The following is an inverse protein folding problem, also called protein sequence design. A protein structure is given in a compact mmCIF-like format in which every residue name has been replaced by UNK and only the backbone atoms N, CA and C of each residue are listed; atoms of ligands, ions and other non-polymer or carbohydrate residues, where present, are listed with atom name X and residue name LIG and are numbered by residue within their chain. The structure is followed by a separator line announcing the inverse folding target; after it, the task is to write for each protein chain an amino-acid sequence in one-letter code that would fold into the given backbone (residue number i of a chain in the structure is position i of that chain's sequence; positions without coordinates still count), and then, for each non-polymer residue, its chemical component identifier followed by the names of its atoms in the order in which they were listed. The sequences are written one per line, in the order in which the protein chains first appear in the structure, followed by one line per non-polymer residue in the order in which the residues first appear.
data_IF_600702291993
#
_entry.id   IF_600702291993
#
_cell.length_a   1.000
_cell.length_b   1.000
_cell.length_c   1.000
_cell.angle_alpha   90.00
_cell.angle_beta   90.00
_cell.angle_gamma   90.00
#
_symmetry.space_group_name_H-M   'P 1'
#
loop_
_entity.id
_entity.type
_entity.pdbx_description
1 polymer ?
#
# COMPACT_ATOMS: atom_id res chain seq x y z
N UNK A 1 -8.01 8.92 -50.83
CA UNK A 1 -7.12 9.42 -49.20
C UNK A 1 -6.38 8.82 -48.73
N UNK A 2 -4.75 8.56 -49.40
CA UNK A 2 -4.15 7.76 -48.94
C UNK A 2 -3.38 7.33 -47.92
N UNK A 3 -3.63 6.43 -46.83
CA UNK A 3 -3.29 6.09 -45.44
C UNK A 3 -1.98 6.32 -45.72
N UNK A 4 -1.20 7.16 -45.74
CA UNK A 4 0.11 7.20 -45.39
C UNK A 4 0.23 7.24 -43.29
N UNK A 5 0.14 6.11 -42.87
CA UNK A 5 1.37 5.84 -41.89
C UNK A 5 1.01 4.30 -41.53
N UNK A 6 1.31 3.10 -42.41
CA UNK A 6 1.59 2.00 -42.02
C UNK A 6 3.41 1.66 -41.88
N UNK A 7 3.77 3.00 -41.44
CA UNK A 7 5.70 2.79 -41.44
C UNK A 7 5.83 2.40 -40.38
N UNK A 8 6.05 1.18 -39.68
CA UNK A 8 6.75 0.30 -39.49
C UNK A 8 8.32 0.82 -37.90
N UNK A 9 7.19 0.51 -36.95
CA UNK A 9 7.58 0.60 -35.45
C UNK A 9 7.13 -0.49 -35.48
N UNK A 10 8.05 -1.64 -36.11
CA UNK A 10 7.97 -3.41 -35.44
C UNK A 10 7.03 -3.10 -34.01
N UNK A 11 6.30 -3.63 -33.67
CA UNK A 11 5.70 -3.55 -32.06
C UNK A 11 5.80 -5.09 -31.78
N UNK A 12 6.76 -5.78 -31.25
CA UNK A 12 7.40 -6.56 -30.94
C UNK A 12 6.61 -7.79 -31.30
N UNK A 13 6.32 -8.64 -30.93
CA UNK A 13 5.25 -10.11 -31.49
C UNK A 13 4.10 -10.11 -31.23
N UNK A 14 3.82 -8.41 -31.13
CA UNK A 14 1.93 -8.64 -30.70
C UNK A 14 1.15 -8.91 -32.09
N UNK A 15 0.24 -9.08 -32.26
CA UNK A 15 -0.77 -9.01 -33.45
C UNK A 15 -1.24 -7.43 -33.37
N UNK A 16 -1.77 -7.70 -34.66
CA UNK A 16 -2.58 -6.13 -35.17
C UNK A 16 -3.33 -5.88 -33.57
N UNK A 17 -4.24 -7.19 -33.78
CA UNK A 17 -5.40 -6.57 -32.55
C UNK A 17 -4.97 -6.23 -31.47
N UNK A 18 -4.32 -7.88 -30.98
CA UNK A 18 -3.58 -7.44 -30.04
C UNK A 18 -3.15 -5.79 -29.37
N UNK A 19 -2.61 -5.10 -30.06
CA UNK A 19 -1.99 -3.90 -29.88
C UNK A 19 -3.58 -2.82 -30.18
N UNK A 20 -4.05 -2.81 -31.11
CA UNK A 20 -5.75 -2.22 -31.08
C UNK A 20 -6.07 -1.90 -29.46
N UNK A 21 -6.19 -3.48 -28.86
CA UNK A 21 -6.62 -3.43 -27.66
C UNK A 21 -5.55 -3.12 -26.84
N UNK A 22 -4.91 -2.91 -26.75
CA UNK A 22 -4.01 -2.37 -25.73
C UNK A 22 -3.89 -0.91 -25.73
N UNK A 23 -3.86 -0.25 -26.94
CA UNK A 23 -4.23 0.88 -27.39
C UNK A 23 -5.31 1.21 -26.57
N UNK A 24 -6.61 1.01 -27.15
CA UNK A 24 -7.88 1.23 -26.76
C UNK A 24 -7.79 1.21 -25.01
N UNK A 25 -7.67 0.22 -24.40
CA UNK A 25 -7.37 0.11 -22.87
C UNK A 25 -6.63 1.48 -22.13
N UNK A 26 -5.72 1.73 -22.83
CA UNK A 26 -4.78 2.91 -22.05
C UNK A 26 -5.70 4.13 -22.53
N UNK A 27 -6.11 4.18 -23.95
CA UNK A 27 -6.68 6.06 -24.16
C UNK A 27 -7.81 5.50 -22.97
N UNK A 28 -8.89 4.65 -22.65
CA UNK A 28 -9.84 4.68 -21.88
C UNK A 28 -9.54 5.35 -20.22
N UNK A 29 -8.24 4.70 -19.82
CA UNK A 29 -7.73 4.43 -18.33
C UNK A 29 -7.22 6.19 -18.54
N UNK A 30 -6.28 6.24 -19.82
CA UNK A 30 -5.95 8.16 -19.96
C UNK A 30 -7.31 9.09 -19.66
N UNK A 31 -8.31 8.91 -20.40
CA UNK A 31 -9.57 10.05 -20.40
C UNK A 31 -10.52 9.51 -18.72
N UNK A 32 -10.15 8.90 -18.52
CA UNK A 32 -11.01 8.21 -17.16
C UNK A 32 -9.85 8.88 -15.66
N UNK A 33 -8.51 9.21 -15.60
CA UNK A 33 -7.61 9.71 -14.91
C UNK A 33 -7.82 10.75 -14.25
N UNK A 34 -8.00 10.92 -12.66
CA UNK A 34 -8.40 11.47 -11.49
C UNK A 34 -7.36 12.71 -11.28
N UNK A 35 -7.09 13.89 -11.79
CA UNK A 35 -6.00 14.61 -11.23
C UNK A 35 -6.28 15.62 -10.43
N UNK A 36 -7.40 15.71 -9.28
CA UNK A 36 -8.24 16.03 -8.16
C UNK A 36 -7.77 15.00 -7.48
N UNK A 37 -7.05 16.13 -6.16
CA UNK A 37 -6.67 15.20 -5.13
C UNK A 37 -7.68 14.12 -4.59
N UNK A 38 -7.66 13.29 -4.71
CA UNK A 38 -7.98 12.09 -4.05
C UNK A 38 -7.22 11.29 -2.44
N UNK A 39 -8.42 11.22 -1.71
CA UNK A 39 -7.96 11.10 -0.34
C UNK A 39 -8.55 9.19 -0.34
N UNK A 40 -7.54 8.43 -0.32
CA UNK A 40 -8.14 7.07 -0.79
C UNK A 40 -8.25 6.26 0.90
N UNK A 41 -6.86 6.74 1.71
CA UNK A 41 -6.92 6.07 2.99
C UNK A 41 -7.54 7.06 4.09
N UNK A 42 -9.10 7.29 4.36
CA UNK A 42 -9.21 8.38 5.36
C UNK A 42 -8.32 8.24 6.69
N UNK A 43 -8.23 6.74 7.14
CA UNK A 43 -7.94 6.73 8.68
C UNK A 43 -6.37 7.17 8.69
N UNK A 44 -5.67 7.20 7.66
CA UNK A 44 -4.29 7.40 7.40
C UNK A 44 -4.35 8.86 7.62
N UNK A 45 -5.34 9.69 7.21
CA UNK A 45 -5.34 11.27 6.76
C UNK A 45 -5.69 11.81 7.52
N UNK A 46 -6.49 10.50 9.00
CA UNK A 46 -7.01 11.38 10.02
C UNK A 46 -5.77 11.54 10.94
N UNK A 47 -4.97 10.09 11.04
CA UNK A 47 -3.70 10.33 11.84
C UNK A 47 -2.72 11.50 11.88
N UNK A 48 -2.61 11.82 10.43
CA UNK A 48 -1.33 12.49 9.72
C UNK A 48 -2.07 14.13 9.88
N UNK A 49 -2.99 13.93 10.22
CA UNK A 49 -3.54 15.86 10.28
C UNK A 49 -3.70 15.98 11.66
N UNK A 50 -3.85 15.16 12.81
CA UNK A 50 -3.84 15.10 14.80
C UNK A 50 -2.27 14.66 14.62
N UNK A 51 -0.91 14.54 14.01
CA UNK A 51 -0.18 14.61 14.64
C UNK A 51 0.24 15.70 14.79
N UNK A 52 1.60 15.94 15.60
CA UNK A 52 1.96 17.34 15.82
C UNK A 52 3.53 17.80 14.68
N UNK A 53 3.30 19.03 14.29
CA UNK A 53 4.01 19.43 13.14
C UNK A 53 5.36 20.47 13.48
N UNK A 54 6.31 20.33 13.20
CA UNK A 54 7.19 21.68 13.19
C UNK A 54 7.28 21.91 12.23
N UNK A 55 7.50 23.47 11.22
CA UNK A 55 7.77 23.87 9.67
C UNK A 55 7.16 22.68 8.86
N UNK A 56 5.80 22.23 8.88
CA UNK A 56 5.64 21.12 8.29
C UNK A 56 5.98 19.39 8.14
N UNK A 57 7.16 19.16 9.53
CA UNK A 57 7.90 17.90 9.31
C UNK A 57 6.81 17.46 10.67
N UNK A 58 6.58 16.17 10.65
CA UNK A 58 6.28 15.84 12.30
C UNK A 58 6.97 15.84 13.35
N UNK A 59 7.16 16.34 14.04
CA UNK A 59 8.07 16.33 15.61
C UNK A 59 8.22 14.96 16.21
N UNK A 60 9.25 15.05 16.52
CA UNK A 60 9.73 13.88 17.61
C UNK A 60 9.13 13.96 19.01
N UNK A 61 9.22 12.61 19.51
CA UNK A 61 8.07 13.06 20.68
C UNK A 61 8.91 13.64 21.76
N UNK A 62 10.44 13.94 22.03
CA UNK A 62 11.38 14.40 22.72
C UNK A 62 11.12 16.09 22.70
N UNK A 63 10.93 16.45 21.70
CA UNK A 63 10.77 17.96 21.37
C UNK A 63 9.48 18.64 21.53
N UNK A 64 8.25 17.84 22.01
CA UNK A 64 7.16 18.29 22.80
C UNK A 64 6.82 17.20 23.78
N UNK A 65 7.56 17.92 25.17
CA UNK A 65 7.51 17.26 26.29
C UNK A 65 5.98 17.36 26.61
N UNK A 66 5.43 16.16 26.47
CA UNK A 66 3.81 16.04 27.26
C UNK A 66 2.70 15.92 26.15
N UNK A 67 2.74 15.53 25.47
CA UNK A 67 1.29 15.30 24.77
C UNK A 67 1.16 14.51 24.19
N UNK A 68 0.40 13.07 24.95
CA UNK A 68 0.21 12.05 24.29
C UNK A 68 1.17 10.70 24.37
N UNK A 69 1.39 10.40 25.60
CA UNK A 69 1.81 9.31 26.37
C UNK A 69 0.63 7.90 26.04
N UNK A 70 0.57 6.87 25.01
CA UNK A 70 0.16 6.18 25.08
C UNK A 70 0.57 4.83 23.71
N UNK A 71 1.69 4.05 24.51
CA UNK A 71 1.93 2.97 24.48
C UNK A 71 2.57 2.25 23.19
N UNK A 72 3.79 1.88 23.09
CA UNK A 72 5.19 0.85 22.55
C UNK A 72 6.14 0.94 22.91
N UNK A 73 6.83 0.53 23.74
CA UNK A 73 8.30 0.75 24.28
C UNK A 73 8.06 -1.02 23.79
N UNK A 74 9.04 -1.70 22.75
CA UNK A 74 9.28 -2.77 22.31
C UNK A 74 10.55 -2.81 22.76
N UNK A 75 10.92 -2.84 23.92
CA UNK A 75 12.41 -3.01 24.56
C UNK A 75 11.98 -4.47 24.84
N UNK A 76 13.10 -5.20 24.46
CA UNK A 76 13.42 -6.42 24.69
C UNK A 76 14.00 -7.05 25.94
N UNK A 77 13.31 -7.34 27.30
CA UNK A 77 14.15 -7.97 28.35
C UNK A 77 14.39 -9.75 27.69
N UNK A 78 15.93 -10.00 27.60
CA UNK A 78 16.02 -11.43 27.55
C UNK A 78 15.97 -11.31 28.93
N UNK A 79 15.73 -12.33 29.62
CA UNK A 79 15.54 -13.24 30.69
C UNK A 79 15.25 -14.67 30.73
N UNK A 80 16.46 -16.17 30.74
CA UNK A 80 16.19 -17.19 30.70
C UNK A 80 15.73 -17.48 31.88
N UNK A 81 14.51 -18.62 31.93
CA UNK A 81 15.00 -19.84 32.90
C UNK A 81 13.45 -20.49 32.96
N UNK A 82 13.41 -21.69 32.88
CA UNK A 82 12.89 -22.85 33.29
C UNK A 82 11.67 -23.50 33.35
N UNK A 83 10.64 -24.23 32.82
CA UNK A 83 9.96 -25.68 33.08
C UNK A 83 8.18 -25.20 33.37
N UNK A 84 7.44 -25.41 32.55
CA UNK A 84 6.87 -26.42 32.55
C UNK A 84 5.30 -26.55 31.79
N UNK A 85 5.92 -27.17 30.04
CA UNK A 85 4.29 -27.59 29.64
C UNK A 85 3.21 -28.28 30.17
N UNK A 86 2.37 -27.93 29.53
CA UNK A 86 1.33 -28.75 29.08
C UNK A 86 0.93 -28.61 27.83
N UNK A 87 1.08 -29.49 26.46
CA UNK A 87 0.36 -29.31 25.07
C UNK A 87 -0.89 -29.40 25.45
N UNK A 88 -1.95 -28.52 24.66
CA UNK A 88 -2.87 -28.98 24.60
C UNK A 88 -3.26 -29.72 23.15
N UNK A 89 -3.64 -30.59 22.79
CA UNK A 89 -3.54 -31.65 21.79
C UNK A 89 -4.88 -30.85 20.74
N UNK A 90 -4.20 -30.41 19.35
CA UNK A 90 -4.87 -30.26 18.60
C UNK A 90 -6.58 -30.94 18.45
N UNK A 91 -7.78 -30.74 18.24
CA UNK A 91 -8.63 -31.56 17.85
C UNK A 91 -8.95 -32.44 16.70
N UNK A 92 -9.14 -33.16 16.51
CA UNK A 92 -9.48 -34.41 15.16
C UNK A 92 -10.29 -34.20 14.40
N UNK A 93 -10.15 -33.72 12.98
CA UNK A 93 -11.02 -33.43 12.05
C UNK A 93 -11.79 -34.60 12.00
N UNK A 94 -13.32 -34.21 12.45
CA UNK A 94 -14.54 -34.87 11.82
C UNK A 94 -14.35 -35.39 10.51
N UNK A 95 -14.48 -36.67 10.46
CA UNK A 95 -15.05 -36.98 8.83
C UNK A 95 -16.64 -37.07 9.04
N UNK A 96 -17.36 -36.48 7.81
CA UNK A 96 -18.06 -37.35 7.58
C UNK A 96 -18.41 -36.88 5.90
#
# INVERSE_FOLDING_TARGET
MASLNESSFKVGRLSIEERQEKINRYMKKRNERNFSKKIKYACRKTLADSRPRVRGRFAKNDEFGEATKAGSSNQEEDDEEEVSSPSPSPPSPANS
#
